data_IF_168947862385
#
_entry.id   IF_168947862385
#
_cell.length_a   1.000
_cell.length_b   1.000
_cell.length_c   1.000
_cell.angle_alpha   90.00
_cell.angle_beta   90.00
_cell.angle_gamma   90.00
#
_symmetry.space_group_name_H-M   'P 1'
#
loop_
_entity.id
_entity.type
_entity.pdbx_description
1 polymer ?
#
# COMPACT_ATOMS: atom_id res chain seq x y z
N UNK A 1 -10.31 7.69 -5.94
CA UNK A 1 -9.63 6.10 -6.60
C UNK A 1 -10.99 5.56 -5.98
N UNK A 2 -11.30 5.65 -5.03
CA UNK A 2 -12.48 4.63 -4.54
C UNK A 2 -13.67 3.81 -5.32
N UNK A 3 -13.87 4.91 -6.57
CA UNK A 3 -14.87 3.84 -7.58
C UNK A 3 -13.92 3.89 -8.65
N UNK A 4 -12.49 3.21 -8.65
CA UNK A 4 -11.84 2.71 -9.54
C UNK A 4 -11.73 1.29 -8.68
N UNK A 5 -11.94 0.58 -9.83
CA UNK A 5 -11.80 -0.86 -9.71
C UNK A 5 -10.76 -1.49 -8.72
N UNK A 6 -10.76 -2.28 -8.23
CA UNK A 6 -9.36 -3.09 -7.60
C UNK A 6 -8.35 -3.43 -8.68
N UNK A 7 -9.02 -4.21 -10.00
CA UNK A 7 -8.69 -4.62 -10.75
C UNK A 7 -7.61 -3.50 -11.76
N UNK A 8 -8.37 -2.35 -12.13
CA UNK A 8 -7.51 -1.34 -12.47
C UNK A 8 -6.22 -0.97 -11.80
N UNK A 9 -6.39 -1.05 -10.17
CA UNK A 9 -5.40 -0.58 -9.55
C UNK A 9 -4.19 -0.97 -9.76
N UNK A 10 -5.05 -3.08 -9.40
CA UNK A 10 -3.51 -3.71 -9.94
C UNK A 10 -2.47 -3.32 -11.24
N UNK A 11 -3.34 -2.91 -12.34
CA UNK A 11 -2.84 -2.81 -13.42
C UNK A 11 -1.87 -1.64 -13.66
N UNK A 12 -2.40 -0.34 -12.93
CA UNK A 12 -2.24 0.64 -12.37
C UNK A 12 -0.72 0.66 -12.06
N UNK A 13 -0.56 -0.22 -10.81
CA UNK A 13 0.47 -0.77 -10.02
C UNK A 13 1.82 -1.90 -10.71
N UNK A 14 1.28 -2.36 -11.90
CA UNK A 14 2.07 -3.32 -12.30
C UNK A 14 2.98 -2.28 -13.25
N UNK A 15 2.13 -1.07 -14.18
CA UNK A 15 2.70 -0.01 -14.98
C UNK A 15 3.57 1.09 -14.01
N UNK A 16 3.12 1.04 -13.03
CA UNK A 16 4.10 1.55 -12.54
C UNK A 16 5.46 1.29 -11.96
N UNK A 17 5.48 -0.46 -11.43
CA UNK A 17 6.23 -0.78 -11.67
C UNK A 17 7.40 -0.80 -12.18
N UNK A 18 6.86 -0.82 -13.45
CA UNK A 18 7.77 -0.85 -14.94
C UNK A 18 7.90 0.34 -15.63
N UNK A 19 6.91 1.11 -15.18
CA UNK A 19 7.61 2.49 -15.94
C UNK A 19 8.13 3.72 -15.02
N UNK A 20 7.68 3.57 -14.15
CA UNK A 20 8.05 4.57 -12.92
C UNK A 20 8.43 4.30 -11.72
N UNK A 21 9.13 2.75 -11.78
CA UNK A 21 9.78 2.50 -10.69
C UNK A 21 10.19 3.25 -9.48
N UNK A 22 10.56 4.79 -9.25
CA UNK A 22 10.86 5.77 -8.42
C UNK A 22 9.77 5.95 -8.12
N UNK A 23 8.70 5.85 -8.64
CA UNK A 23 7.02 6.41 -7.76
C UNK A 23 6.53 5.48 -7.37
N UNK A 24 6.61 4.27 -7.97
CA UNK A 24 6.25 2.74 -7.26
C UNK A 24 6.77 2.79 -5.57
N UNK A 25 8.37 2.82 -5.43
CA UNK A 25 8.51 2.93 -4.08
C UNK A 25 8.39 4.27 -3.20
N UNK A 26 7.60 5.43 -3.41
CA UNK A 26 6.87 6.29 -2.79
C UNK A 26 5.70 6.18 -2.29
N UNK A 27 4.86 5.15 -2.88
CA UNK A 27 3.17 5.15 -2.50
C UNK A 27 3.12 3.81 -1.86
N UNK A 28 2.39 4.00 -1.01
CA UNK A 28 2.40 2.63 -0.02
C UNK A 28 3.23 1.91 0.53
N UNK A 29 4.47 3.20 1.20
CA UNK A 29 5.52 2.97 1.40
C UNK A 29 4.94 2.42 3.13
N UNK A 30 5.05 1.07 3.54
CA UNK A 30 4.93 0.07 5.10
C UNK A 30 5.39 1.16 5.91
N UNK A 31 4.87 0.81 6.73
CA UNK A 31 5.86 1.83 8.37
C UNK A 31 6.61 0.73 9.47
N UNK A 32 7.26 1.51 10.23
CA UNK A 32 7.62 0.80 11.69
C UNK A 32 6.62 1.19 12.45
N UNK A 33 6.26 0.43 13.51
CA UNK A 33 5.10 0.98 15.30
C UNK A 33 6.71 2.19 15.62
N UNK A 34 6.22 3.26 15.04
CA UNK A 34 6.70 4.01 15.80
C UNK A 34 8.47 4.29 15.40
N UNK A 35 8.86 5.34 16.18
CA UNK A 35 10.09 5.83 15.53
C UNK A 35 11.56 4.70 16.03
N UNK A 36 11.21 4.13 17.40
CA UNK A 36 11.70 3.10 17.86
C UNK A 36 11.83 1.53 17.34
N UNK A 37 10.62 1.24 16.17
CA UNK A 37 10.33 0.04 15.65
C UNK A 37 11.32 -0.13 14.89
N UNK A 38 11.88 -1.45 14.59
CA UNK A 38 13.19 -2.11 13.81
C UNK A 38 12.59 -2.91 12.36
N UNK A 39 11.51 -3.08 12.64
CA UNK A 39 10.98 -3.56 11.49
C UNK A 39 9.58 -2.99 10.73
N UNK A 40 9.70 -2.95 9.41
CA UNK A 40 8.54 -2.59 8.58
C UNK A 40 7.21 -3.33 8.49
N UNK A 41 5.78 -2.99 8.55
CA UNK A 41 4.78 -4.25 8.24
C UNK A 41 5.14 -4.61 6.93
N UNK A 42 4.45 -6.03 6.80
CA UNK A 42 4.57 -6.56 5.74
C UNK A 42 3.14 -6.92 5.10
N UNK A 43 2.89 -6.66 3.71
CA UNK A 43 1.45 -6.61 3.15
C UNK A 43 0.71 -8.32 3.18
N UNK A 44 -0.11 -7.94 3.70
CA UNK A 44 -0.83 -9.27 4.09
C UNK A 44 -2.39 -9.25 2.93
N UNK A 45 -3.29 -10.64 2.68
CA UNK A 45 -4.57 -10.42 2.16
C UNK A 45 -5.34 -10.05 3.38
N UNK A 46 -5.36 -10.71 4.69
CA UNK A 46 -5.68 -10.78 5.98
C UNK A 46 -5.52 -9.36 6.67
N UNK A 47 -6.18 -9.13 7.83
CA UNK A 47 -6.30 -7.95 8.62
C UNK A 47 -4.43 -8.14 9.10
N UNK A 48 -3.67 -7.12 9.83
CA UNK A 48 -2.66 -6.92 10.71
C UNK A 48 -3.10 -7.60 11.77
N UNK A 49 -2.00 -8.03 12.51
CA UNK A 49 -2.51 -8.65 14.00
C UNK A 49 -1.10 -8.52 14.93
N UNK A 50 -1.04 -8.41 15.94
CA UNK A 50 0.04 -7.95 16.96
C UNK A 50 1.19 -8.96 16.37
N UNK A 51 0.59 -10.49 16.00
CA UNK A 51 1.13 -11.89 15.97
C UNK A 51 1.55 -11.83 14.35
N UNK A 52 1.32 -11.45 13.79
CA UNK A 52 1.46 -11.55 12.20
C UNK A 52 2.40 -10.11 11.95
N UNK A 53 2.41 -8.99 12.79
CA UNK A 53 3.06 -8.03 12.65
C UNK A 53 3.10 -7.31 10.75
N UNK A 54 1.82 -7.51 10.17
CA UNK A 54 1.57 -7.23 9.47
C UNK A 54 0.47 -5.98 8.87
N UNK A 55 0.10 -6.08 7.88
CA UNK A 55 -1.24 -4.75 7.42
C UNK A 55 -2.22 -5.52 5.96
N UNK A 56 -2.99 -5.23 5.68
CA UNK A 56 -3.75 -5.01 4.62
C UNK A 56 -4.20 -3.71 4.30
N UNK A 57 -3.67 -2.25 4.67
CA UNK A 57 -3.85 -1.23 4.99
C UNK A 57 -2.79 -0.43 4.06
N UNK A 58 -3.01 0.07 2.58
CA UNK A 58 -1.67 1.01 2.45
C UNK A 58 -0.78 1.78 3.44
N UNK A 59 0.44 2.03 3.30
CA UNK A 59 1.02 2.36 4.32
C UNK A 59 0.78 2.29 6.17
N UNK A 60 0.49 1.19 6.29
CA UNK A 60 0.16 0.44 7.42
C UNK A 60 1.21 0.13 8.25
N UNK A 61 1.21 0.49 9.12
CA UNK A 61 2.35 0.34 10.19
C UNK A 61 2.43 -1.00 10.81
N UNK A 62 3.94 -2.07 11.24
CA UNK A 62 3.84 -2.67 11.94
C UNK A 62 3.24 -3.20 13.57
N UNK A 63 2.06 -3.70 13.75
CA UNK A 63 0.92 -4.09 14.44
C UNK A 63 1.20 -4.43 15.79
N UNK A 64 3.13 -5.27 15.42
CA UNK A 64 3.22 -5.45 17.13
C UNK A 64 3.75 -4.62 17.97
N UNK A 65 3.53 -4.99 18.94
CA UNK A 65 3.54 -3.46 20.23
C UNK A 65 5.08 -3.67 21.02
N UNK A 66 5.75 -4.91 21.03
CA UNK A 66 7.10 -5.16 21.62
C UNK A 66 7.93 -5.34 20.61
N UNK A 67 9.29 -5.02 20.83
CA UNK A 67 10.68 -4.94 19.89
C UNK A 67 10.86 -6.41 19.20
N UNK A 68 10.13 -7.20 18.32
CA UNK A 68 10.93 -8.28 17.56
C UNK A 68 10.93 -8.00 16.27
N UNK A 69 11.67 -8.95 15.99
CA UNK A 69 12.28 -9.42 14.62
C UNK A 69 11.43 -9.89 13.26
N UNK A 70 9.69 -9.77 13.75
CA UNK A 70 8.66 -10.29 12.78
C UNK A 70 8.24 -8.74 11.99
N UNK A 71 8.26 -9.21 10.63
CA UNK A 71 7.92 -8.20 10.23
C UNK A 71 9.02 -8.17 8.87
N UNK A 72 9.45 -7.05 8.52
CA UNK A 72 10.07 -6.57 6.80
C UNK A 72 11.52 -5.75 7.52
N UNK A 73 12.32 -5.79 6.74
CA UNK A 73 13.50 -4.71 6.57
C UNK A 73 13.48 -3.48 6.22
N UNK A 74 12.89 -3.74 5.38
CA UNK A 74 12.76 -2.67 4.28
C UNK A 74 11.02 -2.52 4.04
N UNK A 75 10.47 -0.96 4.11
CA UNK A 75 9.26 -0.74 3.85
C UNK A 75 8.40 -1.38 2.02
N UNK A 76 7.50 -1.93 2.49
CA UNK A 76 7.13 -2.82 1.38
C UNK A 76 6.00 -1.61 0.32
N UNK A 77 5.98 -1.63 -0.74
CA UNK A 77 5.62 -0.30 -1.52
C UNK A 77 4.11 -1.25 -2.75
N UNK A 78 4.07 -0.03 -3.42
CA UNK A 78 3.32 0.28 -4.23
C UNK A 78 2.74 -1.54 -4.63
N UNK A 79 3.65 -1.92 -5.92
CA UNK A 79 3.47 -3.37 -6.27
C UNK A 79 3.22 -4.14 -4.84
N UNK A 80 3.93 -4.33 -4.30
CA UNK A 80 3.85 -5.15 -3.07
C UNK A 80 2.53 -5.47 -2.29
N UNK A 81 1.56 -4.05 -2.45
CA UNK A 81 0.47 -3.87 -1.61
C UNK A 81 -0.13 -4.67 -2.62
N UNK A 82 -0.20 -4.41 -3.96
CA UNK A 82 -1.27 -5.24 -5.17
C UNK A 82 -1.45 -6.53 -5.11
N UNK A 83 0.14 -6.52 -4.68
CA UNK A 83 0.56 -8.57 -5.03
C UNK A 83 0.07 -9.16 -3.68
N UNK A 84 0.60 -8.27 -2.44
CA UNK A 84 -0.22 -9.48 -1.06
C UNK A 84 -1.09 -9.23 -0.80
N UNK A 85 -1.85 -8.14 -1.08
CA UNK A 85 -3.47 -7.35 -0.55
C UNK A 85 -4.33 -7.61 -1.13
N UNK A 86 -4.07 -7.50 -2.66
CA UNK A 86 -5.31 -6.53 -3.87
C UNK A 86 -5.81 -8.17 -4.33
N UNK A 87 -5.20 -9.43 -4.06
CA UNK A 87 -5.95 -10.74 -4.42
C UNK A 87 -6.52 -10.63 -6.03
N UNK A 88 -5.70 -10.06 -6.84
CA UNK A 88 -5.69 -9.61 -8.21
C UNK A 88 -6.94 -8.42 -8.49
N UNK A 89 -7.65 -7.87 -7.02
CA UNK A 89 -8.46 -6.69 -7.08
C UNK A 89 -9.54 -6.95 -6.52
N UNK A 90 -10.02 -8.34 -6.20
CA UNK A 90 -11.28 -9.05 -5.51
C UNK A 90 -11.51 -8.54 -4.43
N UNK A 91 -10.36 -8.22 -3.51
CA UNK A 91 -10.21 -8.18 -1.92
C UNK A 91 -9.65 -6.63 -1.32
N UNK A 92 -9.88 -6.22 -0.18
CA UNK A 92 -9.13 -5.25 0.11
C UNK A 92 -8.84 -3.85 -0.10
N UNK A 93 -10.09 -3.82 -1.66
CA UNK A 93 -10.15 -2.79 -2.64
C UNK A 93 -11.68 -1.76 -2.39
N UNK A 94 -11.89 -0.68 -2.28
CA UNK A 94 -11.37 0.25 -1.92
C UNK A 94 -10.85 0.39 -0.36
N UNK A 95 -11.42 -0.59 0.39
CA UNK A 95 -11.42 -0.97 2.00
C UNK A 95 -10.88 -1.64 2.31
N UNK A 96 -9.77 -1.62 3.44
CA UNK A 96 -8.93 -2.52 4.03
C UNK A 96 -9.40 -3.89 5.03
N UNK A 97 -8.87 -5.03 4.85
CA UNK A 97 -9.67 -5.79 6.27
C UNK A 97 -9.31 -5.54 7.74
N UNK A 98 -8.56 -4.37 7.78
CA UNK A 98 -7.80 -4.13 9.37
C UNK A 98 -9.36 -4.30 10.55
N UNK A 99 -9.02 -4.46 11.38
CA UNK A 99 -9.75 -4.41 12.25
C UNK A 99 -10.51 -2.60 12.47
N UNK A 100 -9.71 -1.57 12.73
CA UNK A 100 -9.87 -0.46 12.65
C UNK A 100 -10.53 0.34 11.36
N UNK A 101 -10.59 -0.68 10.47
CA UNK A 101 -10.82 0.46 9.11
C UNK A 101 -11.62 1.60 9.02
N UNK A 102 -11.40 2.35 8.10
CA UNK A 102 -12.51 3.62 7.61
C UNK A 102 -12.65 3.21 6.05
N UNK A 103 -14.49 3.20 5.43
CA UNK A 103 -14.69 3.29 4.57
C UNK A 103 -13.89 3.71 3.43
N UNK A 104 -12.86 3.30 2.24
CA UNK A 104 -12.61 3.75 1.61
C UNK A 104 -11.00 3.93 2.15
N UNK A 105 -10.37 3.58 2.89
CA UNK A 105 -8.97 4.05 3.82
C UNK A 105 -8.23 3.37 2.40
N UNK A 106 -8.34 2.50 1.65
CA UNK A 106 -7.16 2.30 1.10
C UNK A 106 -6.95 2.73 -0.10
N UNK A 107 -8.28 3.48 -0.80
CA UNK A 107 -8.40 4.00 -1.71
C UNK A 107 -7.90 6.06 -1.07
N UNK A 108 -8.47 5.88 0.01
CA UNK A 108 -8.05 7.18 0.78
C UNK A 108 -6.46 7.44 0.81
N UNK A 109 -5.74 6.52 1.27
CA UNK A 109 -3.82 6.29 1.37
C UNK A 109 -3.18 6.12 -0.15
N UNK A 110 -3.73 5.72 -0.88
CA UNK A 110 -3.12 5.82 -2.30
C UNK A 110 -3.43 7.10 -2.73
N UNK A 111 -4.36 7.82 -2.99
CA UNK A 111 -4.53 9.00 -3.19
C UNK A 111 -3.91 10.09 -2.72
N UNK A 112 -3.76 9.76 -1.31
CA UNK A 112 -3.27 10.71 -0.31
C UNK A 112 -1.35 10.65 -0.55
N UNK A 113 -0.95 9.35 -0.86
CA UNK A 113 0.22 9.61 -0.89
C UNK A 113 0.65 10.16 -2.92
N UNK A 114 -0.14 9.49 -3.82
CA UNK A 114 0.15 10.47 -4.85
C UNK A 114 -0.51 12.00 -5.30
N UNK A 115 -0.82 12.11 -4.07
CA UNK A 115 -1.21 13.70 -3.92
C UNK A 115 0.52 14.50 -3.46
N UNK A 116 1.33 13.62 -2.80
CA UNK A 116 2.71 14.25 -2.33
C UNK A 116 3.86 14.58 -3.11
N UNK A 117 3.41 13.42 -4.48
CA UNK A 117 4.58 13.59 -5.70
C UNK A 117 4.94 15.10 -6.35
N UNK A 118 6.11 15.04 -6.80
CA UNK A 118 6.36 16.32 -7.53
C UNK A 118 5.40 16.17 -8.78
N UNK A 119 4.92 17.16 -9.08
CA UNK A 119 4.26 18.08 -10.94
C UNK A 119 4.34 16.86 -11.62
N UNK A 120 5.99 16.79 -12.03
CA UNK A 120 6.31 15.78 -13.10
C UNK A 120 5.95 14.32 -13.04
N UNK A 121 5.72 13.95 -11.52
CA UNK A 121 5.50 12.53 -10.93
C UNK A 121 4.60 12.34 -11.07
N UNK A 122 3.30 12.77 -10.68
CA UNK A 122 2.02 13.49 -11.31
C UNK A 122 1.29 13.42 -12.39
N UNK A 123 1.71 14.11 -13.79
CA UNK A 123 1.81 13.93 -14.64
C UNK A 123 2.08 12.56 -15.53
N UNK A 124 2.96 11.55 -14.94
CA UNK A 124 3.67 10.53 -15.53
C UNK A 124 2.09 9.48 -14.65
N UNK A 125 1.95 9.90 -13.73
CA UNK A 125 0.93 8.59 -12.86
C UNK A 125 -0.56 9.46 -13.58
N UNK A 126 -1.15 10.09 -13.99
CA UNK A 126 -1.86 10.19 -14.23
C UNK A 126 -2.03 10.25 -15.73
N UNK A 127 -1.00 10.12 -16.87
CA UNK A 127 -0.44 9.12 -17.43
C UNK A 127 -0.66 7.57 -17.82
N UNK A 128 -0.52 6.81 -16.90
CA UNK A 128 -0.69 5.96 -16.72
C UNK A 128 -2.21 5.43 -15.94
N UNK A 129 -2.77 6.35 -14.83
CA UNK A 129 -4.12 5.75 -14.80
C UNK A 129 -5.11 5.56 -15.84
N UNK A 130 -4.86 6.94 -17.29
CA UNK A 130 -5.79 7.05 -17.97
C UNK A 130 -5.94 5.47 -19.09
N UNK A 131 -4.71 4.97 -18.76
CA UNK A 131 -4.12 3.60 -19.96
C UNK A 131 -4.85 2.38 -19.59
N UNK A 132 -5.60 2.98 -17.99
CA UNK A 132 -5.93 1.47 -16.81
C UNK A 132 -7.35 1.60 -16.89
#
# INVERSE_FOLDING_TARGET
LAKTSGKDIVQFAKAVEISAPKIDKQVCVTNKNGDSGTRYAKYLEEAGTSSNAGTSLCGGKNLKTTDSNTGVEKGQVLHDFVSGTLSGGTKNWPTSSESTKENNDNAGKVAKDLTKLTPEEKTIVAGLLAKT
#
